data_IF_392773267912
#
_entry.id   IF_392773267912
#
_cell.length_a   1.000
_cell.length_b   1.000
_cell.length_c   1.000
_cell.angle_alpha   90.00
_cell.angle_beta   90.00
_cell.angle_gamma   90.00
#
_symmetry.space_group_name_H-M   'P 1'
#
loop_
_entity.id
_entity.type
_entity.pdbx_description
1 polymer ?
#
# COMPACT_ATOMS: atom_id res chain seq x y z
N UNK A 1 -8.07 1.19 -8.50
CA UNK A 1 -7.15 1.52 -8.83
C UNK A 1 -5.89 0.64 -9.02
N UNK A 2 -5.91 0.18 -10.13
CA UNK A 2 -4.33 -0.47 -10.62
C UNK A 2 -3.22 -0.40 -10.44
N UNK A 3 -2.47 -1.57 -10.39
CA UNK A 3 -0.93 -1.81 -9.94
C UNK A 3 0.31 -0.42 -10.93
N UNK A 4 -0.37 -0.38 -11.77
CA UNK A 4 0.43 0.95 -12.72
C UNK A 4 0.03 2.18 -12.12
N UNK A 5 -1.09 2.33 -11.42
CA UNK A 5 -1.20 3.89 -11.00
C UNK A 5 -0.92 3.84 -9.52
N UNK A 6 -0.55 2.20 -8.92
CA UNK A 6 0.02 2.29 -7.44
C UNK A 6 1.07 2.67 -7.71
N UNK A 7 2.23 1.73 -8.41
CA UNK A 7 3.23 2.47 -9.01
C UNK A 7 3.56 3.55 -8.89
N UNK A 8 2.84 4.40 -10.26
CA UNK A 8 2.77 5.81 -10.09
C UNK A 8 2.74 7.00 -9.22
N UNK A 9 2.12 6.34 -8.26
CA UNK A 9 1.75 7.43 -6.90
C UNK A 9 2.82 7.07 -6.07
N UNK A 10 3.29 5.88 -6.31
CA UNK A 10 4.02 5.63 -4.97
C UNK A 10 5.58 6.38 -5.61
N UNK A 11 6.16 6.46 -7.10
CA UNK A 11 7.03 6.96 -7.09
C UNK A 11 6.98 8.29 -7.33
N UNK A 12 5.64 9.44 -7.48
CA UNK A 12 5.83 10.68 -7.38
C UNK A 12 5.93 10.81 -5.93
N UNK A 13 5.28 10.37 -4.81
CA UNK A 13 5.72 10.52 -3.56
C UNK A 13 7.33 10.57 -3.02
N UNK A 14 7.91 9.06 -3.39
CA UNK A 14 8.76 8.88 -2.98
C UNK A 14 10.05 9.69 -3.15
N UNK A 15 10.03 9.79 -4.64
CA UNK A 15 11.21 10.91 -5.50
C UNK A 15 11.15 12.02 -5.97
N UNK A 16 9.89 11.89 -6.30
CA UNK A 16 9.46 13.28 -7.70
C UNK A 16 10.25 12.80 -8.77
N UNK A 17 11.03 12.34 -8.99
CA UNK A 17 12.23 12.04 -9.98
C UNK A 17 12.47 10.58 -10.66
N UNK A 18 12.26 10.50 -12.16
CA UNK A 18 11.89 9.47 -12.78
C UNK A 18 13.59 8.59 -12.81
N UNK A 19 14.52 9.28 -12.54
CA UNK A 19 15.47 8.24 -12.85
C UNK A 19 15.79 6.87 -11.56
N UNK A 20 15.25 7.99 -10.19
CA UNK A 20 15.41 7.18 -9.16
C UNK A 20 14.47 6.33 -8.85
N UNK A 21 13.73 6.45 -9.95
CA UNK A 21 12.44 5.37 -9.81
C UNK A 21 12.45 4.52 -10.54
N UNK A 22 13.48 4.41 -11.67
CA UNK A 22 13.70 2.94 -12.47
C UNK A 22 14.82 2.53 -11.28
N UNK A 23 15.51 2.70 -10.88
CA UNK A 23 16.37 1.93 -9.75
C UNK A 23 15.63 1.21 -9.00
N UNK A 24 14.84 1.82 -7.77
CA UNK A 24 13.93 1.42 -7.35
C UNK A 24 13.06 0.47 -7.66
N UNK A 25 12.55 0.20 -9.40
CA UNK A 25 11.21 -0.18 -9.36
C UNK A 25 11.19 -2.04 -8.72
N UNK A 26 12.33 -2.42 -8.41
CA UNK A 26 12.37 -4.49 -8.57
C UNK A 26 11.83 -3.86 -6.95
N UNK A 27 12.27 -2.75 -6.11
CA UNK A 27 11.93 -2.67 -4.69
C UNK A 27 10.16 -2.26 -4.53
N UNK A 28 9.94 -1.38 -6.02
CA UNK A 28 8.57 -0.82 -5.49
C UNK A 28 7.23 -1.93 -5.48
N UNK A 29 7.76 -2.65 -6.76
CA UNK A 29 6.54 -3.83 -6.95
C UNK A 29 6.93 -5.01 -5.68
N UNK A 30 7.94 -5.01 -4.62
CA UNK A 30 7.59 -5.73 -3.54
C UNK A 30 7.28 -5.01 -2.53
N UNK A 31 7.65 -3.56 -2.10
CA UNK A 31 6.80 -3.18 -0.94
C UNK A 31 5.06 -2.50 -1.30
N UNK A 32 4.74 -2.98 -2.82
CA UNK A 32 3.34 -2.74 -3.25
C UNK A 32 2.79 -4.11 -2.82
N UNK A 33 3.05 -4.74 -2.95
CA UNK A 33 2.70 -6.78 -2.67
C UNK A 33 2.54 -6.87 -1.34
N UNK A 34 3.51 -5.99 -0.32
CA UNK A 34 3.82 -6.03 0.79
C UNK A 34 2.75 -5.67 1.19
N UNK A 35 2.34 -4.42 1.20
CA UNK A 35 1.54 -3.39 2.08
C UNK A 35 -0.22 -3.90 1.49
N UNK A 36 0.12 -4.62 0.41
CA UNK A 36 -1.54 -5.04 -0.17
C UNK A 36 -1.73 -6.57 0.93
N UNK A 37 -0.65 -7.40 1.06
CA UNK A 37 -1.13 -8.37 1.87
C UNK A 37 -1.03 -7.85 3.17
N UNK A 38 -0.46 -7.19 3.72
CA UNK A 38 -0.65 -6.56 5.11
C UNK A 38 -2.21 -6.13 5.19
N UNK A 39 -2.41 -4.86 4.29
CA UNK A 39 -4.19 -4.48 3.98
C UNK A 39 -5.47 -5.84 3.84
N UNK A 40 -5.32 -6.60 3.39
CA UNK A 40 -5.92 -7.81 2.70
C UNK A 40 -6.07 -8.61 4.27
N UNK A 41 -5.08 -9.00 4.63
CA UNK A 41 -4.79 -9.66 6.34
C UNK A 41 -5.73 -9.10 7.65
N UNK A 42 -5.56 -7.81 6.84
CA UNK A 42 -6.76 -6.47 8.44
C UNK A 42 -7.54 -6.50 7.51
N UNK A 43 -7.86 -6.94 6.56
CA UNK A 43 -9.32 -6.71 6.06
C UNK A 43 -10.60 -8.56 6.21
N UNK A 44 -9.20 -9.44 6.03
CA UNK A 44 -9.59 -10.67 6.86
C UNK A 44 -9.45 -11.65 5.69
N UNK A 45 -8.37 -11.04 4.53
CA UNK A 45 -8.70 -11.72 3.50
C UNK A 45 -6.83 -12.70 3.86
N UNK A 46 -7.37 -14.10 3.82
CA UNK A 46 -5.82 -15.37 4.25
C UNK A 46 -5.11 -15.51 3.03
N UNK A 47 -5.58 -15.07 1.55
CA UNK A 47 -4.49 -14.98 0.97
C UNK A 47 -5.53 -14.32 -0.08
N UNK A 48 -3.95 -13.80 -0.78
CA UNK A 48 -4.58 -12.62 -1.87
C UNK A 48 -3.18 -13.19 -2.84
N UNK A 49 -3.46 -13.03 -4.34
CA UNK A 49 -2.61 -13.46 -5.49
C UNK A 49 -2.05 -12.13 -5.59
N UNK A 50 -0.44 -11.92 -5.87
CA UNK A 50 -0.09 -10.71 -5.93
C UNK A 50 -0.08 -9.90 -7.33
N UNK A 51 0.10 -8.87 -6.70
CA UNK A 51 -0.08 -8.22 -8.09
C UNK A 51 1.04 -8.30 -9.42
N UNK A 52 1.06 -8.39 -10.57
CA UNK A 52 2.08 -9.22 -11.26
C UNK A 52 1.96 -7.94 -12.37
N UNK A 53 0.69 -7.71 -12.85
CA UNK A 53 0.50 -6.61 -14.12
C UNK A 53 0.21 -5.80 -13.98
N UNK A 54 0.45 -4.29 -14.46
CA UNK A 54 0.02 -3.46 -14.76
C UNK A 54 -1.81 -2.58 -14.34
N UNK A 55 -2.22 -4.18 -15.05
CA UNK A 55 -3.27 -4.20 -15.08
C UNK A 55 -4.49 -5.06 -13.99
N UNK A 56 -3.96 -5.35 -13.06
CA UNK A 56 -3.88 -5.82 -11.74
C UNK A 56 -4.75 -5.21 -10.56
N UNK A 57 -5.73 -5.04 -10.20
CA UNK A 57 -6.15 -5.15 -9.28
C UNK A 57 -6.55 -5.05 -7.80
N UNK A 58 -6.20 -4.57 -6.72
CA UNK A 58 -6.23 -4.84 -5.36
C UNK A 58 -7.91 -5.60 -5.31
N UNK A 59 -7.91 -7.00 -4.67
CA UNK A 59 -8.99 -7.13 -3.86
C UNK A 59 -9.93 -6.22 -2.53
N UNK A 60 -9.17 -5.50 -2.30
CA UNK A 60 -9.34 -5.01 -1.47
C UNK A 60 -10.33 -3.96 -1.83
N UNK A 61 -11.09 -2.91 -1.21
CA UNK A 61 -12.13 -1.83 -1.31
C UNK A 61 -11.35 -0.62 -2.45
N UNK A 62 -11.48 -0.07 -2.93
CA UNK A 62 -11.21 1.24 -3.58
C UNK A 62 -10.75 2.55 -2.91
N UNK A 63 -10.82 2.49 -1.42
CA UNK A 63 -10.25 3.46 -0.34
C UNK A 63 -8.98 2.92 -0.21
N UNK A 64 -9.02 1.85 -0.05
CA UNK A 64 -7.91 1.26 0.85
C UNK A 64 -6.17 1.18 -0.40
N UNK A 65 -6.57 1.16 -1.46
CA UNK A 65 -5.87 1.21 -2.79
C UNK A 65 -4.93 2.22 -2.23
N UNK A 66 -5.16 3.52 -2.24
CA UNK A 66 -4.30 4.22 -1.65
C UNK A 66 -3.22 4.34 -0.47
N UNK A 67 -3.43 3.68 0.47
CA UNK A 67 -2.97 3.04 1.47
C UNK A 67 -1.85 1.95 1.20
N UNK A 68 -1.87 1.01 -0.16
CA UNK A 68 -0.85 0.51 -0.88
C UNK A 68 0.09 0.84 -1.39
N UNK A 69 -0.40 2.10 -1.91
CA UNK A 69 0.70 3.04 -2.15
C UNK A 69 1.58 3.73 -1.29
N UNK A 70 1.13 4.18 -0.43
CA UNK A 70 1.77 5.15 1.04
C UNK A 70 2.82 4.00 1.60
N UNK A 71 2.49 2.75 1.60
CA UNK A 71 3.31 1.91 2.44
C UNK A 71 4.74 1.61 1.63
N UNK A 72 4.38 1.91 0.67
CA UNK A 72 5.52 1.54 -0.52
C UNK A 72 6.36 2.37 -0.49
N UNK A 73 5.74 4.14 -0.29
CA UNK A 73 6.87 5.08 -0.14
C UNK A 73 6.79 5.35 1.14
N UNK A 74 6.66 4.72 1.82
CA UNK A 74 7.23 4.92 3.18
C UNK A 74 8.10 3.84 3.63
N UNK A 75 8.57 2.77 2.89
CA UNK A 75 9.36 2.07 2.77
C UNK A 75 10.88 1.94 1.77
N UNK A 76 10.19 3.03 0.39
CA UNK A 76 11.18 3.31 0.22
C UNK A 76 12.18 4.52 0.59
N UNK A 77 11.32 5.37 1.72
CA UNK A 77 12.08 6.62 2.44
C UNK A 77 12.36 6.57 3.77
N UNK A 78 12.27 4.99 4.00
CA UNK A 78 12.82 4.88 5.75
C UNK A 78 14.16 4.86 5.63
N UNK A 79 15.08 4.30 4.41
CA UNK A 79 16.54 4.38 4.76
C UNK A 79 17.07 5.24 4.30
N UNK A 80 16.76 6.38 3.98
CA UNK A 80 17.04 7.75 2.61
C UNK A 80 17.31 8.95 4.45
N UNK A 81 17.81 9.79 3.26
CA UNK A 81 18.04 10.97 4.57
C UNK A 81 17.24 11.37 5.63
N UNK A 82 17.44 12.40 6.45
CA UNK A 82 16.63 12.83 7.79
C UNK A 82 15.26 13.33 7.59
N UNK A 83 15.21 14.37 6.09
CA UNK A 83 14.17 15.10 5.95
C UNK A 83 13.28 13.80 4.84
N UNK A 84 13.65 12.82 4.13
CA UNK A 84 13.17 11.87 3.11
C UNK A 84 12.15 10.68 4.63
N UNK A 85 13.13 10.52 6.13
CA UNK A 85 12.38 9.85 6.60
C UNK A 85 11.49 10.53 7.46
N UNK A 86 11.60 12.02 7.37
CA UNK A 86 10.78 13.22 8.13
C UNK A 86 8.87 12.98 7.11
N UNK A 87 9.49 13.13 5.86
CA UNK A 87 8.34 12.76 5.07
C UNK A 87 7.98 11.44 4.68
N UNK A 88 8.08 10.47 5.24
CA UNK A 88 7.71 8.87 5.13
C UNK A 88 6.89 8.50 6.18
N UNK A 89 7.16 9.30 7.30
CA UNK A 89 6.47 9.25 8.71
C UNK A 89 4.74 9.40 8.18
N UNK A 90 4.34 10.58 7.07
CA UNK A 90 3.26 10.97 7.12
C UNK A 90 2.10 9.52 6.33
N UNK A 91 3.30 9.14 5.36
CA UNK A 91 3.02 8.20 4.57
C UNK A 91 2.51 6.34 5.24
N UNK A 92 3.30 6.45 6.49
CA UNK A 92 3.03 5.16 7.37
C UNK A 92 2.31 5.99 7.82
N UNK A 93 1.47 6.93 9.17
CA UNK A 93 0.36 7.32 9.42
C UNK A 93 -0.87 6.86 8.48
N UNK A 94 -0.60 7.59 7.39
CA UNK A 94 -1.62 6.88 6.50
C UNK A 94 -2.11 5.45 6.08
N UNK A 95 -1.06 4.63 6.33
CA UNK A 95 -1.36 3.38 5.93
C UNK A 95 -1.91 2.75 7.38
N UNK A 96 -1.31 3.37 8.35
CA UNK A 96 -1.73 2.59 9.57
C UNK A 96 -3.05 3.34 10.37
N UNK A 97 -3.66 4.25 9.48
CA UNK A 97 -5.27 4.48 9.62
C UNK A 97 -6.06 3.57 8.60
N UNK A 98 -5.40 3.12 7.40
CA UNK A 98 -6.30 2.34 6.76
C UNK A 98 -6.23 1.13 6.95
N UNK A 99 -5.08 0.58 7.84
CA UNK A 99 -5.04 -0.57 8.01
C UNK A 99 -6.09 -0.94 9.12
N UNK A 100 -6.06 0.22 10.31
CA UNK A 100 -7.25 0.14 11.43
C UNK A 100 -8.40 0.37 10.55
N UNK A 101 -8.90 0.68 9.88
CA UNK A 101 -10.30 0.53 9.11
C UNK A 101 -10.34 -0.27 8.31
N UNK A 102 -9.50 -1.42 7.96
CA UNK A 102 -9.94 -2.33 7.18
C UNK A 102 -10.11 -2.68 8.41
N UNK A 103 -9.14 -3.47 9.66
CA UNK A 103 -9.57 -4.22 10.90
C UNK A 103 -11.11 -4.34 11.01
N UNK A 104 -11.37 -2.69 11.14
CA UNK A 104 -13.23 -2.83 11.62
C UNK A 104 -13.96 -3.26 10.40
N UNK A 105 -13.71 -2.95 9.45
CA UNK A 105 -14.84 -3.13 8.04
C UNK A 105 -14.77 -4.66 7.69
N UNK A 106 -13.26 -5.50 8.29
CA UNK A 106 -13.40 -6.78 8.17
C UNK A 106 -14.14 -7.57 8.98
N UNK A 107 -14.02 -7.17 10.68
CA UNK A 107 -14.89 -7.64 11.83
C UNK A 107 -16.15 -7.83 11.47
N UNK A 108 -16.63 -6.26 11.12
CA UNK A 108 -18.11 -6.01 10.82
C UNK A 108 -18.37 -6.71 9.50
N UNK A 109 -17.62 -7.90 8.53
CA UNK A 109 -18.46 -8.44 7.51
C UNK A 109 -18.99 -9.57 8.45
N UNK A 110 -18.14 -10.44 9.51
CA UNK A 110 -18.03 -11.82 10.31
C UNK A 110 -19.42 -11.66 11.01
N UNK A 111 -19.57 -10.13 11.55
CA UNK A 111 -20.93 -9.98 12.68
C UNK A 111 -21.66 -10.30 11.43
N UNK A 112 -22.10 -9.63 10.47
CA UNK A 112 -23.47 -9.63 9.94
C UNK A 112 -24.36 -11.15 9.76
N UNK A 113 -23.96 -12.08 10.91
CA UNK A 113 -24.52 -13.62 10.86
C UNK A 113 -24.87 -13.13 12.29
N UNK A 114 -26.44 -12.36 13.01
CA UNK A 114 -26.85 -12.84 14.20
C UNK A 114 -28.60 -11.53 13.69
N UNK A 115 -29.49 -13.06 13.67
CA UNK A 115 -30.53 -12.14 13.08
C UNK A 115 -31.43 -11.37 13.43
#
# INVERSE_FOLDING_TARGET
>A
MRLGALRARATIQATGDAEEAAVLEPLLSQYINEGYDRLAEAFGLKECEMLQTEEDEPVLPAWAHGAIADYASWMLMRNGNAQRQSRGLQFRAAFEEARARALRAGRSRFTGIYP
#
